data_IF_590568334440
#
_entry.id   IF_590568334440
#
_cell.length_a   1.000
_cell.length_b   1.000
_cell.length_c   1.000
_cell.angle_alpha   90.00
_cell.angle_beta   90.00
_cell.angle_gamma   90.00
#
_symmetry.space_group_name_H-M   'P 1'
#
loop_
_entity.id
_entity.type
_entity.pdbx_description
1 polymer ?
#
# COMPACT_ATOMS: atom_id res chain seq x y z
N UNK A 1 -9.73 -9.58 5.57
CA UNK A 1 -9.32 -10.56 4.67
C UNK A 1 -9.48 -11.65 4.55
N UNK A 2 -9.67 -12.15 3.36
CA UNK A 2 -10.53 -13.51 3.26
C UNK A 2 -10.25 -14.83 3.79
N UNK A 3 -10.86 -15.91 4.36
CA UNK A 3 -10.04 -16.58 5.28
C UNK A 3 -10.80 -17.76 4.54
N UNK A 4 -9.23 -18.66 4.12
CA UNK A 4 -9.92 -19.95 4.07
C UNK A 4 -10.69 -20.87 4.64
N UNK A 5 -12.45 -21.48 3.81
CA UNK A 5 -13.24 -22.35 4.49
C UNK A 5 -14.17 -21.24 5.35
N UNK A 6 -13.70 -19.85 5.47
CA UNK A 6 -15.15 -18.81 6.32
C UNK A 6 -15.46 -17.99 4.99
N UNK A 7 -17.15 -17.77 5.56
CA UNK A 7 -17.59 -17.04 4.37
C UNK A 7 -17.25 -17.26 2.96
N UNK A 8 -17.13 -16.19 1.99
CA UNK A 8 -17.23 -16.18 0.64
C UNK A 8 -15.50 -15.54 0.53
N UNK A 9 -14.81 -16.42 1.32
CA UNK A 9 -12.98 -15.69 1.31
C UNK A 9 -12.91 -14.44 0.66
N UNK A 10 -13.53 -13.51 0.30
CA UNK A 10 -13.11 -12.49 -0.49
C UNK A 10 -12.45 -11.51 0.58
N UNK A 11 -11.43 -10.80 0.43
CA UNK A 11 -11.24 -9.59 1.13
C UNK A 11 -12.12 -8.18 0.85
N UNK A 12 -12.36 -7.57 1.68
CA UNK A 12 -13.37 -6.76 1.63
C UNK A 12 -13.18 -5.20 2.83
N UNK A 13 -13.28 -3.99 2.27
CA UNK A 13 -13.36 -2.91 3.26
C UNK A 13 -14.59 -3.31 3.69
N UNK A 14 -14.64 -2.57 4.57
CA UNK A 14 -15.45 -2.65 5.79
C UNK A 14 -15.79 -1.53 6.38
N UNK A 15 -16.75 -0.48 6.31
CA UNK A 15 -17.18 0.37 7.34
C UNK A 15 -18.15 0.60 8.45
N UNK A 16 -17.76 0.74 9.55
CA UNK A 16 -17.82 0.21 11.65
C UNK A 16 -18.08 2.01 11.77
N UNK A 17 -19.48 1.84 11.82
CA UNK A 17 -20.42 2.67 12.98
C UNK A 17 -19.25 2.97 14.15
N UNK A 18 -18.46 4.16 14.66
CA UNK A 18 -17.91 4.30 15.84
C UNK A 18 -18.60 5.92 16.65
N UNK A 19 -20.09 5.82 15.93
CA UNK A 19 -20.71 7.13 16.85
C UNK A 19 -21.22 6.92 17.83
N UNK A 20 -20.47 6.89 19.48
CA UNK A 20 -21.37 6.70 20.72
C UNK A 20 -23.11 6.81 20.89
N UNK A 21 -23.55 7.54 19.75
CA UNK A 21 -25.10 8.49 20.45
C UNK A 21 -25.45 7.42 19.26
N UNK A 22 -24.79 7.08 18.01
CA UNK A 22 -25.81 6.03 17.18
C UNK A 22 -26.82 4.38 17.56
N UNK A 23 -27.41 3.90 17.60
CA UNK A 23 -27.88 2.93 17.45
C UNK A 23 -27.19 1.91 16.68
N UNK A 24 -26.53 2.28 15.83
CA UNK A 24 -25.24 1.12 14.95
C UNK A 24 -23.81 1.40 15.44
N UNK A 25 -23.91 1.81 16.31
CA UNK A 25 -22.46 1.97 17.26
C UNK A 25 -21.76 0.33 17.28
N UNK A 26 -20.57 0.52 16.85
CA UNK A 26 -19.54 -0.61 16.44
C UNK A 26 -20.29 -1.89 15.71
N UNK A 27 -21.26 -1.65 14.74
CA UNK A 27 -21.99 -2.45 13.76
C UNK A 27 -21.45 -2.11 12.68
N UNK A 28 -21.21 -3.29 11.45
CA UNK A 28 -20.66 -3.25 10.38
C UNK A 28 -21.62 -2.48 10.04
N UNK A 29 -21.90 -1.38 8.64
CA UNK A 29 -22.84 -0.75 8.15
C UNK A 29 -22.72 -0.33 6.65
N UNK A 30 -21.53 -1.03 6.20
CA UNK A 30 -21.04 -1.43 5.12
C UNK A 30 -20.14 -2.13 4.60
N UNK A 31 -20.38 -3.13 3.39
CA UNK A 31 -19.07 -3.77 3.82
C UNK A 31 -18.76 -3.73 1.54
N UNK A 32 -17.86 -3.86 1.14
CA UNK A 32 -17.36 -3.99 -0.43
C UNK A 32 -16.41 -4.67 -0.32
N UNK A 33 -16.33 -5.79 -1.72
CA UNK A 33 -15.73 -6.57 -1.63
C UNK A 33 -14.80 -6.16 -2.90
N UNK A 34 -13.49 -6.51 -2.63
CA UNK A 34 -12.49 -6.36 -3.58
C UNK A 34 -12.24 -7.54 -4.76
N UNK A 35 -13.02 -8.85 -4.43
CA UNK A 35 -12.84 -9.39 -5.45
C UNK A 35 -11.87 -10.76 -4.83
N UNK A 36 -11.95 -11.84 -4.30
CA UNK A 36 -10.67 -13.20 -4.38
C UNK A 36 -9.63 -12.46 -2.72
N UNK A 37 -8.99 -13.28 -2.48
CA UNK A 37 -8.09 -13.70 -1.78
C UNK A 37 -6.68 -12.60 -2.06
N UNK A 38 -6.52 -11.31 -1.55
CA UNK A 38 -5.61 -10.63 -1.95
C UNK A 38 -3.97 -10.32 -0.88
N UNK A 39 -4.54 -10.48 0.36
CA UNK A 39 -3.83 -10.96 1.65
C UNK A 39 -4.05 -8.96 1.72
N UNK A 40 -5.32 -8.46 1.98
CA UNK A 40 -5.32 -7.16 2.13
C UNK A 40 -4.51 -6.88 3.43
N UNK A 41 -3.51 -5.99 3.64
CA UNK A 41 -2.56 -5.78 4.63
C UNK A 41 -2.66 -4.05 4.62
N UNK A 42 -1.55 -3.62 4.63
CA UNK A 42 -1.80 -2.11 5.32
C UNK A 42 -2.36 -0.88 4.10
N UNK A 43 -2.99 -0.18 4.79
CA UNK A 43 -3.19 0.94 4.09
C UNK A 43 -3.57 2.01 4.92
N UNK A 44 -3.62 3.46 3.61
CA UNK A 44 -3.43 4.75 4.02
C UNK A 44 -4.04 5.56 2.86
N UNK A 45 -4.59 6.86 3.76
CA UNK A 45 -4.79 7.85 3.15
C UNK A 45 -4.11 8.62 2.51
N UNK A 46 -4.90 9.38 1.19
CA UNK A 46 -4.17 10.38 0.73
C UNK A 46 -3.99 11.59 0.97
N UNK A 47 -3.39 12.39 0.73
CA UNK A 47 -2.92 13.61 1.84
C UNK A 47 -4.11 14.62 1.94
N UNK A 48 -5.01 14.30 0.91
CA UNK A 48 -6.24 15.28 0.55
C UNK A 48 -7.58 14.48 1.33
N UNK A 49 -7.07 13.28 2.14
CA UNK A 49 -8.12 11.97 2.82
C UNK A 49 -9.24 11.79 1.91
N UNK A 50 -8.70 11.89 0.10
CA UNK A 50 -9.93 11.97 -0.43
C UNK A 50 -10.42 10.03 -0.39
N UNK A 51 -9.10 9.83 -1.06
CA UNK A 51 -8.81 8.22 -1.04
C UNK A 51 -8.30 7.55 0.21
N UNK A 52 -8.41 6.61 -0.11
CA UNK A 52 -7.90 5.54 1.03
C UNK A 52 -7.23 4.21 0.41
N UNK A 53 -5.91 4.49 0.04
CA UNK A 53 -5.30 2.94 -0.13
C UNK A 53 -5.30 1.71 -0.03
N UNK A 54 -4.70 0.39 -0.38
CA UNK A 54 -4.75 -0.73 0.55
C UNK A 54 -4.11 -1.52 -0.63
N UNK A 55 -2.81 -2.24 0.33
CA UNK A 55 -2.45 -3.15 -0.90
C UNK A 55 -2.71 -4.57 -0.06
N UNK A 56 -2.67 -5.54 -1.81
CA UNK A 56 -2.79 -6.92 -1.83
C UNK A 56 -1.32 -7.51 -1.61
N UNK A 57 -0.87 -7.91 -0.63
CA UNK A 57 -0.07 -8.80 -0.48
C UNK A 57 0.89 -9.12 -1.39
N UNK A 58 -0.04 -10.64 -1.54
CA UNK A 58 0.24 -11.71 -1.90
C UNK A 58 -0.42 -11.44 -4.06
N UNK A 59 -1.00 -10.36 -4.55
CA UNK A 59 -2.02 -10.43 -5.34
C UNK A 59 -0.81 -9.81 -6.16
N UNK A 60 -0.06 -7.76 -5.26
CA UNK A 60 0.93 -7.31 -5.77
C UNK A 60 -0.37 -6.13 -6.65
N UNK A 61 -1.47 -6.20 -6.11
CA UNK A 61 -2.55 -5.29 -6.59
C UNK A 61 -2.37 -4.03 -5.20
N UNK A 62 -2.98 -3.39 -5.80
CA UNK A 62 -3.17 -1.67 -5.16
C UNK A 62 -4.39 -1.31 -5.26
N UNK A 63 -5.64 -1.26 -4.34
CA UNK A 63 -6.94 -0.76 -4.41
C UNK A 63 -7.03 0.40 -4.22
N UNK A 64 -8.13 1.10 -4.99
CA UNK A 64 -8.11 2.87 -3.93
C UNK A 64 -9.65 2.91 -3.81
N UNK A 65 -9.97 3.15 -2.75
CA UNK A 65 -11.22 3.78 -2.35
C UNK A 65 -11.73 5.08 -2.18
N UNK A 66 -12.84 5.85 -3.06
CA UNK A 66 -13.32 6.64 -2.70
C UNK A 66 -14.20 6.58 -1.52
N UNK A 67 -13.56 7.59 -0.34
CA UNK A 67 -13.51 7.70 1.05
C UNK A 67 -14.84 8.83 1.05
N UNK A 68 -14.50 10.08 0.20
CA UNK A 68 -14.71 11.61 0.55
C UNK A 68 -16.50 11.65 0.03
N UNK A 69 -16.37 10.99 -0.99
CA UNK A 69 -18.09 11.05 -1.87
C UNK A 69 -19.36 10.73 -0.69
N UNK A 70 -19.13 9.64 -0.20
CA UNK A 70 -19.97 8.63 0.92
C UNK A 70 -19.01 8.04 1.71
N UNK A 71 -18.81 8.93 3.27
CA UNK A 71 -17.34 8.00 4.17
C UNK A 71 -18.10 6.46 4.61
N UNK A 72 -19.70 6.60 4.84
CA UNK A 72 -20.70 5.88 5.28
C UNK A 72 -20.54 3.88 4.12
N UNK A 73 -20.48 4.85 2.95
CA UNK A 73 -20.39 3.43 2.16
C UNK A 73 -19.70 4.08 0.61
N UNK A 74 -18.22 3.43 1.27
CA UNK A 74 -17.00 4.12 -0.12
C UNK A 74 -17.11 2.89 -1.18
N UNK A 75 -16.75 3.81 -2.38
CA UNK A 75 -16.72 2.77 -3.21
C UNK A 75 -15.26 2.59 -4.26
N UNK A 76 -15.15 1.40 -4.88
CA UNK A 76 -13.74 1.31 -5.60
C UNK A 76 -13.63 2.42 -6.64
N UNK A 77 -12.47 3.11 -6.63
CA UNK A 77 -12.53 4.07 -7.20
C UNK A 77 -11.86 3.62 -8.42
N UNK A 78 -10.36 2.76 -8.03
CA UNK A 78 -9.51 1.93 -9.16
C UNK A 78 -8.91 0.93 -8.96
N UNK A 79 -8.20 0.18 -9.12
CA UNK A 79 -7.66 -1.26 -8.95
C UNK A 79 -6.35 -0.90 -9.91
N UNK A 80 -4.84 -0.98 -9.28
CA UNK A 80 -3.90 -1.04 -10.07
C UNK A 80 -3.26 -2.61 -9.96
N UNK A 81 -3.66 -3.12 -11.28
CA UNK A 81 -2.53 -4.48 -11.62
C UNK A 81 -1.22 -4.57 -11.73
N UNK A 82 -0.78 -3.45 -11.97
CA UNK A 82 0.56 -3.61 -13.28
C UNK A 82 1.75 -3.16 -12.16
N UNK A 83 1.58 -3.01 -10.72
CA UNK A 83 2.35 -2.47 -9.78
C UNK A 83 3.51 -3.24 -10.26
N UNK A 84 4.35 -4.28 -9.99
CA UNK A 84 5.24 -4.90 -10.57
C UNK A 84 5.75 -4.60 -11.23
N UNK A 85 5.36 -4.68 -12.65
CA UNK A 85 5.91 -4.24 -14.22
C UNK A 85 5.89 -2.72 -14.11
N UNK A 86 5.59 -1.96 -13.70
CA UNK A 86 5.62 -0.95 -13.50
C UNK A 86 6.79 -0.48 -12.43
N UNK A 87 6.87 -0.98 -11.45
CA UNK A 87 7.80 -0.43 -10.78
C UNK A 87 9.89 -1.70 -10.81
N UNK A 88 9.47 -1.94 -11.87
CA UNK A 88 10.45 -3.00 -11.96
C UNK A 88 11.19 -4.19 -11.65
N UNK A 89 10.02 -4.58 -10.73
CA UNK A 89 9.99 -5.83 -10.19
C UNK A 89 9.78 -5.43 -8.84
N UNK A 90 9.38 -4.87 -8.14
CA UNK A 90 9.19 -4.41 -6.76
C UNK A 90 7.65 -5.32 -6.49
N UNK A 91 7.58 -5.98 -5.28
CA UNK A 91 6.43 -7.28 -5.11
C UNK A 91 6.04 -6.71 -3.46
N UNK A 92 4.93 -7.72 -2.92
CA UNK A 92 4.44 -7.41 -1.87
C UNK A 92 4.00 -5.72 -1.19
N UNK A 93 3.42 -4.83 -2.02
CA UNK A 93 3.02 -3.78 -1.82
C UNK A 93 2.51 -3.41 -0.18
N UNK A 94 3.64 -2.82 0.66
CA UNK A 94 3.16 -3.32 2.06
C UNK A 94 2.56 -1.85 2.51
N UNK A 95 3.41 -0.93 2.82
CA UNK A 95 2.95 0.74 4.08
C UNK A 95 2.36 1.78 2.78
N UNK A 96 1.52 2.39 2.93
CA UNK A 96 0.99 3.54 1.87
C UNK A 96 1.33 4.82 2.64
N UNK A 97 2.05 5.67 2.23
CA UNK A 97 2.27 6.48 3.13
C UNK A 97 2.25 8.10 2.49
N UNK A 98 0.91 8.92 2.82
CA UNK A 98 0.80 10.12 1.59
C UNK A 98 2.14 11.30 1.49
N UNK A 99 2.51 11.70 1.02
CA UNK A 99 3.18 13.07 0.40
C UNK A 99 2.38 14.31 -0.22
N UNK A 100 2.50 15.15 -0.11
CA UNK A 100 1.51 15.76 -1.14
C UNK A 100 1.39 15.97 -2.41
N UNK A 101 0.06 15.28 -3.15
CA UNK A 101 -0.45 15.05 -4.19
C UNK A 101 0.53 13.77 -4.76
N UNK A 102 0.82 12.92 -3.76
CA UNK A 102 1.67 11.70 -3.93
C UNK A 102 1.25 10.56 -3.30
N UNK A 103 1.48 9.12 -3.07
CA UNK A 103 1.48 8.22 -2.57
C UNK A 103 2.52 7.63 -2.42
N UNK A 104 3.33 6.99 -1.78
CA UNK A 104 4.67 6.49 -1.16
C UNK A 104 4.12 4.87 -0.92
N UNK A 105 4.75 3.53 -1.45
CA UNK A 105 4.32 2.66 -1.22
C UNK A 105 5.80 1.72 -0.99
N UNK A 106 6.03 1.26 0.28
CA UNK A 106 7.22 0.28 0.52
C UNK A 106 7.02 -1.07 -0.42
N UNK A 107 7.82 -1.61 -1.19
CA UNK A 107 7.57 -3.07 -1.41
C UNK A 107 8.04 -4.17 -0.47
N UNK A 108 7.69 -5.47 -0.30
CA UNK A 108 8.54 -6.14 0.61
C UNK A 108 10.02 -6.76 0.35
N UNK A 109 9.88 -6.79 -1.05
CA UNK A 109 10.45 -7.70 -1.76
C UNK A 109 10.86 -7.26 -3.48
N UNK A 110 11.62 -8.25 -3.96
CA UNK A 110 11.51 -8.30 -5.73
C UNK A 110 10.70 -9.63 -6.06
N UNK A 111 10.60 -9.26 -7.22
CA UNK A 111 10.05 -10.71 -7.91
C UNK A 111 11.24 -11.80 -8.44
N UNK A 112 12.58 -11.62 -8.28
CA UNK A 112 13.29 -12.72 -8.77
C UNK A 112 14.00 -13.43 -7.52
N UNK A 113 14.05 -12.51 -6.55
CA UNK A 113 14.64 -13.81 -5.36
C UNK A 113 14.02 -14.00 -3.91
N UNK A 114 13.18 -12.83 -3.80
CA UNK A 114 12.33 -12.61 -2.96
C UNK A 114 13.28 -12.05 -1.36
N UNK A 115 14.56 -12.07 -1.85
CA UNK A 115 15.61 -11.48 -0.32
C UNK A 115 16.31 -10.41 -0.91
N UNK A 116 16.42 -9.97 -2.88
CA UNK A 116 17.08 -9.15 -2.99
C UNK A 116 16.90 -7.98 -3.04
N UNK A 117 17.51 -6.78 -3.66
CA UNK A 117 16.68 -5.55 -3.80
C UNK A 117 15.21 -5.06 -4.16
N UNK A 118 15.20 -4.24 -3.13
CA UNK A 118 13.43 -3.48 -3.23
C UNK A 118 13.57 -2.05 -3.04
N UNK A 119 12.29 -1.61 -3.01
CA UNK A 119 12.29 0.04 -3.51
C UNK A 119 11.07 0.65 -2.63
N UNK A 120 10.91 1.68 -2.76
CA UNK A 120 9.84 2.64 -2.54
C UNK A 120 8.99 2.68 -3.98
N UNK A 121 8.03 2.57 -3.71
CA UNK A 121 7.12 2.86 -5.22
C UNK A 121 6.11 4.62 -5.42
N UNK A 122 6.32 5.53 -5.94
CA UNK A 122 5.93 6.62 -6.03
C UNK A 122 4.67 6.40 -7.02
N UNK A 123 3.75 6.71 -6.62
CA UNK A 123 2.30 7.46 -7.77
C UNK A 123 1.73 8.34 -6.91
N UNK A 124 1.31 8.96 -8.30
CA UNK A 124 0.29 10.26 -8.20
C UNK A 124 -1.27 9.97 -6.88
N UNK A 125 -2.03 10.73 -6.41
CA UNK A 125 -2.99 10.76 -6.10
C UNK A 125 -4.27 9.88 -7.33
N UNK A 126 -4.07 9.91 -8.27
CA UNK A 126 -4.92 9.63 -9.14
C UNK A 126 -4.27 8.10 -9.75
N UNK A 127 -3.39 7.63 -8.89
CA UNK A 127 -2.71 5.95 -9.06
C UNK A 127 -2.42 5.98 -10.26
N UNK A 128 -1.22 6.94 -10.83
CA UNK A 128 -0.44 6.83 -11.88
C UNK A 128 1.05 6.61 -11.19
N UNK A 129 1.80 5.92 -11.83
CA UNK A 129 3.40 5.10 -11.42
C UNK A 129 4.10 6.62 -11.71
N UNK A 130 5.20 7.21 -10.90
CA UNK A 130 5.53 8.76 -11.25
C UNK A 130 7.06 7.45 -11.20
N UNK A 131 7.92 6.99 -9.91
CA UNK A 131 9.02 6.41 -9.63
C UNK A 131 9.07 5.43 -9.02
N UNK A 132 10.33 4.44 -9.24
CA UNK A 132 10.78 3.55 -7.96
C UNK A 132 11.92 4.27 -7.59
N UNK A 133 12.20 4.34 -6.08
CA UNK A 133 13.11 4.57 -5.21
C UNK A 133 13.98 3.45 -4.75
N UNK A 134 15.24 2.99 -5.86
CA UNK A 134 15.51 1.34 -4.98
C UNK A 134 16.21 1.69 -3.82
N UNK A 135 16.30 0.74 -2.67
CA UNK A 135 16.92 0.85 -1.87
C UNK A 135 19.17 0.26 -2.12
N UNK A 136 19.48 1.03 -1.55
CA UNK A 136 20.68 0.65 -1.69
C UNK A 136 21.39 -0.65 -0.97
N UNK A 137 21.94 -1.79 -1.78
CA UNK A 137 22.26 -3.24 -1.52
C UNK A 137 23.57 -3.63 -1.35
N UNK A 138 23.98 -4.26 -1.18
CA UNK A 138 25.61 -4.50 -0.65
C UNK A 138 26.07 -5.17 -2.41
N UNK A 139 25.33 -5.54 -2.86
CA UNK A 139 25.90 -6.65 -3.89
C UNK A 139 25.76 -5.37 -5.30
N UNK A 140 26.15 -4.13 -5.34
CA UNK A 140 26.07 -3.65 -6.11
C UNK A 140 25.06 -2.54 -6.91
N UNK A 141 24.16 -3.16 -6.76
CA UNK A 141 22.62 -3.19 -8.21
C UNK A 141 22.28 -1.59 -7.87
N UNK A 142 22.77 -0.42 -7.95
CA UNK A 142 22.62 1.04 -7.61
C UNK A 142 22.73 1.06 -6.25
N UNK A 143 23.46 1.73 -6.26
CA UNK A 143 24.56 2.80 -5.49
C UNK A 143 24.48 2.14 -4.04
N UNK A 144 24.58 0.53 -3.85
CA UNK A 144 25.29 -0.26 -2.91
C UNK A 144 26.47 0.79 -2.61
N UNK A 145 26.88 1.10 -1.09
CA UNK A 145 27.62 1.64 -0.75
C UNK A 145 28.55 0.79 -0.20
N UNK A 146 29.89 0.69 -0.55
CA UNK A 146 30.74 -0.40 0.33
C UNK A 146 31.28 0.35 1.69
N UNK A 147 30.79 0.11 2.83
CA UNK A 147 30.90 0.41 4.16
C UNK A 147 30.51 0.86 4.82
N UNK A 148 28.84 -0.39 4.67
CA UNK A 148 27.85 -0.65 5.63
C UNK A 148 26.63 0.67 5.62
N UNK A 149 26.56 1.46 4.42
CA UNK A 149 25.74 2.13 3.88
C UNK A 149 24.60 1.88 3.04
N UNK A 150 24.37 0.17 3.63
CA UNK A 150 23.32 -0.25 2.99
C UNK A 150 22.20 -0.55 3.51
N UNK A 151 20.84 -1.13 2.57
CA UNK A 151 20.05 -1.98 3.14
C UNK A 151 19.48 -2.65 2.89
N UNK A 152 18.83 -4.04 3.77
CA UNK A 152 18.74 -5.03 3.15
C UNK A 152 17.62 -5.32 2.09
N UNK A 153 17.51 -6.45 1.44
CA UNK A 153 16.59 -6.37 0.45
C UNK A 153 15.19 -6.27 0.54
N UNK A 154 14.67 -6.19 2.18
CA UNK A 154 13.43 -6.18 2.44
C UNK A 154 12.65 -4.67 2.91
N UNK A 155 11.93 -4.15 2.92
CA UNK A 155 11.12 -3.20 2.40
C UNK A 155 9.80 -3.63 3.59
N UNK A 156 9.81 -2.64 4.76
CA UNK A 156 8.37 -2.80 5.64
C UNK A 156 7.58 -1.77 5.57
N UNK A 157 8.29 -0.79 6.23
CA UNK A 157 7.82 0.56 6.52
C UNK A 157 8.35 2.07 6.38
N UNK A 158 7.41 2.82 6.19
CA UNK A 158 8.19 4.39 6.02
C UNK A 158 7.69 5.51 6.53
N UNK A 159 8.55 6.25 7.37
CA UNK A 159 8.34 7.89 7.23
C UNK A 159 9.05 8.42 6.87
N UNK A 160 8.49 10.00 6.39
CA UNK A 160 8.72 10.82 5.77
C UNK A 160 9.24 12.29 6.44
N UNK A 161 10.33 12.67 7.09
CA UNK A 161 10.44 13.92 7.44
C UNK A 161 10.73 14.85 6.41
N UNK A 162 9.54 15.53 6.20
CA UNK A 162 10.19 16.48 4.63
C UNK A 162 10.64 17.51 4.83
N UNK A 163 10.50 18.09 6.06
CA UNK A 163 11.63 19.60 6.69
C UNK A 163 12.67 18.99 6.75
N UNK A 164 13.30 18.03 6.83
CA UNK A 164 14.65 17.37 7.04
C UNK A 164 14.88 16.59 5.79
N UNK A 165 14.30 16.68 4.77
CA UNK A 165 14.55 15.99 3.71
C UNK A 165 15.05 14.45 3.59
N UNK A 166 14.89 13.91 4.44
CA UNK A 166 14.93 12.39 4.59
C UNK A 166 14.02 11.36 4.54
N UNK A 167 14.03 10.25 4.82
CA UNK A 167 13.07 9.09 5.14
C UNK A 167 13.65 8.20 6.13
N UNK A 168 12.93 7.47 6.47
CA UNK A 168 12.99 6.40 7.70
C UNK A 168 12.19 5.33 7.11
N UNK A 169 12.98 4.15 6.84
CA UNK A 169 12.40 2.64 6.04
C UNK A 169 13.36 1.76 7.69
#
# INVERSE_FOLDING_TARGET
>A
LGLEGISDEQDKLVTVDVNPDSPNFGKVVHSLSVGGRNEAHHSGLSDDRRYLWAGGLDTNKIFIFDVHTDPAKPTLHKTITDFVSKSGGVVGPHTHYALPGRMLITGLSNNRDHGGRTGMVEYTNAGEYVKTYWMPTDDNLQGSTKGGQFADGFGYDVRALPRRHVMVT
#
